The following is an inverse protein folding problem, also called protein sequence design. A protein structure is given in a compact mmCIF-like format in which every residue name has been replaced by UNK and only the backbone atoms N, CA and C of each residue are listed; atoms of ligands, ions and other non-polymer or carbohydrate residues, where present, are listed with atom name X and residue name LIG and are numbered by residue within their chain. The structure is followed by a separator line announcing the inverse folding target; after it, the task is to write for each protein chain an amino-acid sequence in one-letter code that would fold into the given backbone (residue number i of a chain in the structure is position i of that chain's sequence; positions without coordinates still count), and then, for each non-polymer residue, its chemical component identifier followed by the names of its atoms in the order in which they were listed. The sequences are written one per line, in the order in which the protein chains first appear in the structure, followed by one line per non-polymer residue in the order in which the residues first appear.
data_IF_598711537344
#
_entry.id   IF_598711537344
#
_cell.length_a   1.000
_cell.length_b   1.000
_cell.length_c   1.000
_cell.angle_alpha   90.00
_cell.angle_beta   90.00
_cell.angle_gamma   90.00
#
_symmetry.space_group_name_H-M   'P 1'
#
loop_
_entity.id
_entity.type
_entity.pdbx_description
1 polymer ?
#
# COMPACT_ATOMS: atom_id res chain seq x y z
N UNK A 1 -59.99 35.77 10.25
CA UNK A 1 -58.93 34.88 9.48
C UNK A 1 -57.48 35.77 10.08
N UNK A 2 -57.02 34.95 11.20
CA UNK A 2 -56.21 35.11 12.02
C UNK A 2 -54.52 34.38 11.71
N UNK A 3 -53.95 35.09 10.86
CA UNK A 3 -52.91 34.55 10.24
C UNK A 3 -51.47 34.27 11.32
N UNK A 4 -51.43 32.95 11.68
CA UNK A 4 -49.89 32.64 12.41
C UNK A 4 -48.97 32.78 11.94
N UNK A 5 -48.71 34.03 13.05
CA UNK A 5 -47.07 34.44 12.15
C UNK A 5 -45.97 33.80 12.91
N UNK A 6 -45.73 32.45 12.24
CA UNK A 6 -44.92 31.40 12.44
C UNK A 6 -43.48 32.30 12.98
N UNK A 7 -43.09 32.51 14.07
CA UNK A 7 -41.43 32.51 14.65
C UNK A 7 -40.79 31.99 14.05
N UNK A 8 -40.18 32.38 13.02
CA UNK A 8 -38.58 32.22 12.60
C UNK A 8 -37.85 32.41 13.41
N UNK A 9 -37.46 31.30 14.55
CA UNK A 9 -36.44 30.74 15.30
C UNK A 9 -35.06 31.43 14.23
N UNK A 10 -34.00 32.18 13.90
CA UNK A 10 -32.82 32.20 13.21
C UNK A 10 -31.56 31.38 14.41
N UNK A 11 -30.85 31.19 13.94
CA UNK A 11 -29.42 30.60 14.29
C UNK A 11 -28.75 32.23 15.19
N UNK A 12 -28.26 32.20 16.46
CA UNK A 12 -27.73 33.34 16.60
C UNK A 12 -25.82 33.15 16.39
N UNK A 13 -25.46 34.49 16.12
CA UNK A 13 -24.47 34.52 15.91
C UNK A 13 -23.15 34.12 17.06
N UNK A 14 -23.70 34.10 18.17
CA UNK A 14 -23.00 33.85 19.51
C UNK A 14 -22.80 32.25 19.56
N UNK A 15 -24.36 31.73 19.26
CA UNK A 15 -24.35 30.02 19.06
C UNK A 15 -23.36 29.76 17.86
N UNK A 16 -22.66 30.36 16.73
CA UNK A 16 -21.81 30.44 15.79
C UNK A 16 -20.90 30.03 16.18
N UNK A 17 -20.44 31.13 17.30
CA UNK A 17 -19.09 31.40 17.56
C UNK A 17 -18.17 30.28 18.64
N UNK A 18 -19.53 29.61 19.31
CA UNK A 18 -18.70 29.04 20.38
C UNK A 18 -18.63 27.51 19.78
N UNK A 19 -19.35 27.40 18.74
CA UNK A 19 -19.18 26.25 18.03
C UNK A 19 -17.96 26.49 17.11
N UNK A 20 -17.72 27.31 16.35
CA UNK A 20 -16.46 27.73 16.19
C UNK A 20 -15.16 26.95 16.54
N UNK A 21 -15.44 28.44 18.09
CA UNK A 21 -14.03 27.90 19.21
C UNK A 21 -13.83 26.30 19.37
N UNK A 22 -15.10 26.04 19.60
CA UNK A 22 -14.82 23.93 20.44
C UNK A 22 -14.52 23.45 18.86
N UNK A 23 -15.39 23.67 18.30
CA UNK A 23 -14.03 23.03 17.15
C UNK A 23 -12.81 22.71 16.59
N UNK A 24 -12.35 23.98 16.73
CA UNK A 24 -11.01 24.94 16.77
C UNK A 24 -9.87 23.75 17.69
N UNK A 25 -10.50 23.92 19.06
CA UNK A 25 -9.87 23.18 19.89
C UNK A 25 -9.74 21.32 19.76
N UNK A 26 -10.96 20.54 19.14
CA UNK A 26 -11.24 19.43 18.83
C UNK A 26 -9.89 19.39 17.29
N UNK A 27 -10.34 20.12 16.24
CA UNK A 27 -8.86 20.01 15.34
C UNK A 27 -7.65 19.78 15.68
N UNK A 28 -7.17 20.93 16.70
CA UNK A 28 -6.09 20.79 16.66
C UNK A 28 -5.44 19.55 16.87
N UNK A 29 -6.31 18.84 18.06
CA UNK A 29 -5.70 17.62 18.32
C UNK A 29 -5.65 16.60 17.08
N UNK A 30 -7.58 16.30 16.78
CA UNK A 30 -8.06 15.74 16.35
C UNK A 30 -6.74 15.42 14.94
N UNK A 31 -6.49 16.35 13.94
CA UNK A 31 -5.62 16.42 12.98
C UNK A 31 -4.25 15.93 13.07
N UNK A 32 -3.65 16.08 13.50
CA UNK A 32 -2.00 15.40 13.76
C UNK A 32 -2.70 13.83 14.20
N UNK A 33 -3.24 13.63 14.70
CA UNK A 33 -3.76 12.00 15.23
C UNK A 33 -4.22 11.40 13.81
N UNK A 34 -5.04 12.21 12.98
CA UNK A 34 -5.44 11.50 11.86
C UNK A 34 -4.37 11.45 10.82
N UNK A 35 -3.54 12.20 10.80
CA UNK A 35 -2.53 11.74 9.54
C UNK A 35 -1.44 11.10 10.29
N UNK A 36 -1.14 10.70 11.28
CA UNK A 36 0.05 9.68 12.08
C UNK A 36 -0.90 8.04 11.81
N UNK A 37 -2.27 8.17 11.45
CA UNK A 37 -3.34 7.44 11.90
C UNK A 37 -3.48 6.73 9.95
N UNK A 38 -3.41 7.56 9.42
CA UNK A 38 -3.41 7.59 7.82
C UNK A 38 -1.83 6.87 7.42
N UNK A 39 -0.68 7.39 7.74
CA UNK A 39 0.16 7.42 7.30
C UNK A 39 1.07 5.36 8.11
N UNK A 40 0.25 5.23 9.25
CA UNK A 40 0.27 4.11 10.02
C UNK A 40 -0.46 3.18 9.06
N UNK A 41 -1.54 3.13 8.97
CA UNK A 41 -2.33 2.60 7.81
C UNK A 41 -1.37 2.43 6.23
N UNK A 42 -0.71 3.73 5.52
CA UNK A 42 -0.08 3.09 4.72
C UNK A 42 1.02 2.33 4.73
N UNK A 43 1.87 2.31 5.87
CA UNK A 43 2.86 1.64 6.47
C UNK A 43 2.47 0.32 6.46
N UNK A 44 1.26 -0.45 6.86
CA UNK A 44 0.70 -1.74 7.17
C UNK A 44 0.44 -2.19 5.78
N UNK A 45 -0.18 -1.36 5.30
CA UNK A 45 -0.56 -1.68 3.39
C UNK A 45 0.54 -1.91 2.90
N UNK A 46 1.55 -1.30 2.86
CA UNK A 46 2.83 -1.46 1.92
C UNK A 46 3.58 -3.24 2.44
N UNK A 47 3.48 -3.21 3.64
CA UNK A 47 4.10 -4.21 4.50
C UNK A 47 2.98 -5.61 4.38
N UNK A 48 2.19 -5.47 4.03
CA UNK A 48 0.96 -6.24 3.56
C UNK A 48 1.22 -7.22 2.09
N UNK A 49 1.56 -6.16 1.41
CA UNK A 49 1.64 -6.15 -0.06
C UNK A 49 2.74 -7.35 0.06
N UNK A 50 4.02 -6.48 0.67
CA UNK A 50 5.50 -7.25 0.65
C UNK A 50 5.08 -8.54 1.01
N UNK A 51 4.75 -9.19 1.82
CA UNK A 51 4.44 -10.29 2.41
C UNK A 51 3.89 -11.17 1.20
N UNK A 52 2.31 -10.56 0.62
CA UNK A 52 2.04 -11.50 -0.05
C UNK A 52 3.04 -11.55 -1.31
N UNK A 53 3.79 -11.02 -1.80
CA UNK A 53 4.76 -10.74 -2.18
C UNK A 53 5.42 -11.90 -1.94
N UNK A 54 6.31 -11.71 -1.00
CA UNK A 54 7.24 -13.15 -0.86
C UNK A 54 6.94 -14.17 -0.84
N UNK A 55 5.12 -14.51 -0.44
CA UNK A 55 4.31 -16.08 -0.72
C UNK A 55 3.98 -16.27 -1.90
N UNK A 56 3.88 -15.50 -2.56
CA UNK A 56 3.65 -16.17 -4.00
C UNK A 56 5.37 -16.15 -4.89
N UNK A 57 6.20 -15.64 -4.52
CA UNK A 57 7.50 -15.70 -5.13
C UNK A 57 8.21 -16.85 -4.59
N UNK A 58 8.25 -17.15 -3.26
CA UNK A 58 8.47 -18.94 -2.96
C UNK A 58 7.74 -19.74 -3.60
N UNK A 59 6.37 -19.43 -3.66
CA UNK A 59 5.40 -20.37 -4.48
C UNK A 59 5.80 -20.89 -5.77
N UNK A 60 6.10 -19.58 -7.03
CA UNK A 60 6.99 -19.78 -8.19
C UNK A 60 8.17 -20.24 -7.81
N UNK A 61 9.23 -19.65 -6.97
CA UNK A 61 10.62 -20.70 -7.37
C UNK A 61 10.48 -21.98 -6.86
N UNK A 62 9.87 -22.31 -5.85
CA UNK A 62 9.32 -24.03 -5.87
C UNK A 62 8.73 -24.78 -6.71
N UNK A 63 7.86 -23.65 -7.85
CA UNK A 63 7.61 -25.09 -9.01
C UNK A 63 8.57 -24.86 -9.92
N UNK A 64 9.14 -23.50 -10.19
CA UNK A 64 10.77 -23.52 -11.08
C UNK A 64 11.43 -24.47 -11.41
N UNK A 65 11.82 -24.52 -9.18
CA UNK A 65 12.97 -25.15 -9.64
C UNK A 65 12.31 -26.99 -9.51
N UNK A 66 11.39 -26.86 -8.95
CA UNK A 66 10.71 -28.76 -9.27
C UNK A 66 10.39 -28.99 -10.90
N UNK A 67 10.73 -27.96 -11.46
CA UNK A 67 10.44 -27.73 -13.24
C UNK A 67 8.73 -27.85 -13.27
N UNK A 68 8.12 -27.97 -12.79
CA UNK A 68 6.80 -27.26 -13.20
C UNK A 68 5.97 -26.19 -13.76
N UNK A 69 5.08 -26.41 -14.05
CA UNK A 69 4.44 -25.29 -14.59
C UNK A 69 3.99 -23.94 -13.64
N UNK A 70 5.36 -22.61 -13.83
CA UNK A 70 5.16 -21.83 -13.20
C UNK A 70 4.31 -20.56 -14.06
N UNK A 71 3.97 -19.44 -12.99
CA UNK A 71 3.43 -18.43 -14.41
C UNK A 71 4.07 -18.05 -14.91
N UNK A 72 3.46 -17.73 -15.95
CA UNK A 72 4.35 -16.63 -17.31
C UNK A 72 5.12 -14.93 -16.70
N UNK A 73 4.14 -14.15 -16.04
CA UNK A 73 3.96 -13.41 -15.39
C UNK A 73 3.62 -13.14 -14.07
N UNK A 74 4.12 -13.44 -13.16
CA UNK A 74 3.72 -13.34 -11.58
C UNK A 74 3.32 -11.79 -11.28
N UNK A 75 4.09 -10.61 -11.93
CA UNK A 75 3.41 -9.71 -11.22
C UNK A 75 2.60 -8.93 -11.80
N UNK A 76 2.04 -9.52 -13.16
CA UNK A 76 0.36 -8.76 -13.96
C UNK A 76 -0.27 -9.77 -13.02
N UNK A 77 0.01 -11.23 -12.25
CA UNK A 77 -0.98 -11.68 -11.48
C UNK A 77 -1.35 -11.45 -10.05
N UNK A 78 -0.10 -11.13 -9.47
CA UNK A 78 0.14 -9.88 -8.34
C UNK A 78 -0.82 -8.92 -8.59
N UNK A 79 -0.60 -8.03 -9.65
CA UNK A 79 -1.58 -7.20 -9.80
C UNK A 79 -3.01 -6.71 -9.80
N UNK A 80 -3.53 -8.11 -10.31
CA UNK A 80 -4.72 -8.57 -10.55
C UNK A 80 -5.56 -7.31 -10.99
N UNK A 81 -5.39 -7.01 -12.18
CA UNK A 81 -6.10 -6.15 -12.61
C UNK A 81 -6.17 -4.77 -12.39
N UNK A 82 -5.51 -4.21 -11.25
CA UNK A 82 -5.22 -2.83 -11.09
C UNK A 82 -5.68 -2.63 -9.57
N UNK A 83 -6.32 -4.02 -8.68
CA UNK A 83 -6.59 -3.73 -7.63
C UNK A 83 -5.88 -3.47 -5.99
N UNK A 84 -4.37 -4.17 -6.83
CA UNK A 84 -3.43 -4.09 -5.95
C UNK A 84 -2.92 -2.94 -6.33
N UNK A 85 -3.05 -1.72 -5.20
CA UNK A 85 -2.66 -0.02 -5.78
C UNK A 85 -1.47 -0.02 -4.62
N UNK A 86 -0.45 0.73 -4.95
CA UNK A 86 0.54 1.49 -4.35
C UNK A 86 -0.66 2.32 -3.42
N UNK A 87 -0.53 2.22 -1.63
CA UNK A 87 -1.01 2.88 -0.75
C UNK A 87 -0.63 4.50 -0.54
N UNK A 88 0.73 4.82 -1.20
CA UNK A 88 1.15 6.10 -0.95
C UNK A 88 0.61 6.89 -2.35
N UNK A 89 0.82 6.15 -3.70
CA UNK A 89 0.57 6.60 -4.91
C UNK A 89 -0.62 5.75 -5.57
N UNK A 90 -2.35 5.71 -5.20
CA UNK A 90 -3.29 4.97 -6.23
C UNK A 90 -3.48 4.93 -7.08
N UNK A 91 -2.85 5.63 -8.07
CA UNK A 91 -2.30 5.81 -9.39
C UNK A 91 -1.31 4.83 -9.88
N UNK A 92 -0.88 3.86 -9.21
CA UNK A 92 0.75 3.48 -9.69
C UNK A 92 0.29 1.85 -9.28
N UNK A 93 0.53 0.93 -9.87
CA UNK A 93 0.16 -0.86 -9.57
C UNK A 93 1.69 -0.79 -7.98
N UNK A 94 1.04 -2.07 -7.08
CA UNK A 94 1.44 -2.07 -6.00
C UNK A 94 2.67 -2.83 -6.78
N UNK A 95 2.64 -3.86 -7.54
CA UNK A 95 4.03 -4.82 -7.95
C UNK A 95 4.62 -4.48 -8.76
N UNK A 96 5.93 -4.12 -9.06
CA UNK A 96 6.47 -4.13 -10.19
C UNK A 96 7.76 -5.28 -10.59
N UNK A 97 8.32 -5.33 -11.73
CA UNK A 97 9.69 -6.14 -12.29
C UNK A 97 10.73 -5.14 -11.87
N UNK A 98 11.95 -6.01 -11.30
CA UNK A 98 12.71 -5.16 -11.10
C UNK A 98 12.97 -5.22 -9.54
N UNK A 99 14.06 -4.63 -9.41
CA UNK A 99 14.74 -4.45 -8.04
C UNK A 99 15.03 -2.97 -6.98
N UNK A 100 13.97 -2.08 -8.17
CA UNK A 100 13.94 -0.66 -7.80
C UNK A 100 12.65 -0.27 -7.62
N UNK A 101 11.92 -0.24 -6.54
CA UNK A 101 9.98 0.02 -6.37
C UNK A 101 10.18 1.86 -6.02
N UNK A 102 9.44 2.01 -6.32
CA UNK A 102 9.26 3.22 -5.70
C UNK A 102 8.43 3.32 -4.12
N UNK A 103 8.25 4.27 -3.37
CA UNK A 103 7.45 4.52 -2.21
C UNK A 103 6.27 3.32 -2.11
N UNK A 104 5.96 2.54 -1.48
CA UNK A 104 5.02 2.08 -0.92
C UNK A 104 4.64 0.69 -2.06
N UNK A 105 5.75 0.24 -3.23
CA UNK A 105 5.72 -0.84 -4.33
C UNK A 105 6.83 -1.71 -3.92
N UNK A 106 6.49 -3.12 -4.52
CA UNK A 106 7.00 -4.23 -4.20
C UNK A 106 8.15 -4.49 -5.65
N UNK A 107 9.08 -4.36 -5.67
CA UNK A 107 10.00 -5.52 -6.79
C UNK A 107 10.24 -6.66 -6.35
N UNK A 108 10.29 -7.02 -7.75
CA UNK A 108 10.65 -8.41 -7.51
C UNK A 108 11.34 -8.90 -8.95
N UNK A 109 12.48 -9.37 -8.75
CA UNK A 109 13.08 -9.74 -9.98
C UNK A 109 13.96 -10.98 -9.36
N UNK A 110 14.85 -11.62 -10.67
CA UNK A 110 14.46 -11.96 -11.78
C UNK A 110 13.23 -12.84 -11.79
N UNK A 111 11.89 -12.81 -12.13
CA UNK A 111 11.17 -13.50 -12.29
C UNK A 111 10.43 -13.41 -13.80
N UNK A 112 10.58 -12.38 -14.68
CA UNK A 112 10.36 -11.94 -15.39
C UNK A 112 10.81 -12.37 -16.85
N UNK A 113 12.41 -13.14 -16.95
CA UNK A 113 13.35 -12.96 -18.06
C UNK A 113 13.45 -13.98 -17.98
N UNK A 114 12.26 -14.66 -19.11
CA UNK A 114 12.46 -15.44 -19.80
C UNK A 114 11.42 -17.38 -19.17
N UNK A 115 10.86 -17.32 -20.24
CA UNK A 115 9.75 -18.26 -20.39
C UNK A 115 9.79 -19.63 -19.78
N UNK A 116 9.03 -20.43 -18.76
CA UNK A 116 8.52 -21.75 -18.09
C UNK A 116 9.98 -22.49 -18.35
N UNK A 117 11.32 -22.16 -17.91
CA UNK A 117 12.39 -22.65 -17.92
C UNK A 117 12.66 -22.87 -16.23
N UNK A 118 13.12 -23.88 -15.85
CA UNK A 118 13.16 -24.02 -14.06
C UNK A 118 14.85 -22.68 -13.92
N UNK A 119 14.71 -22.46 -12.67
CA UNK A 119 15.99 -21.90 -12.34
C UNK A 119 17.32 -22.09 -12.03
N UNK A 120 18.20 -21.75 -12.52
CA UNK A 120 19.69 -22.94 -12.79
C UNK A 120 20.05 -22.51 -11.24
N UNK A 121 20.68 -23.45 -11.08
CA UNK A 121 21.88 -23.76 -9.71
C UNK A 121 22.57 -22.23 -9.23
N UNK A 122 22.48 -21.49 -8.24
CA UNK A 122 23.38 -20.57 -7.95
C UNK A 122 22.11 -19.32 -8.73
N UNK A 123 21.15 -19.49 -9.45
CA UNK A 123 20.36 -18.29 -9.53
C UNK A 123 19.26 -18.10 -8.24
N UNK A 124 19.24 -16.10 -8.30
CA UNK A 124 18.50 -15.63 -7.21
C UNK A 124 17.24 -14.95 -7.45
N UNK A 125 15.96 -14.98 -6.92
CA UNK A 125 15.40 -13.84 -6.57
C UNK A 125 15.10 -13.46 -5.63
N UNK A 126 14.95 -12.01 -6.13
CA UNK A 126 14.93 -10.85 -4.65
C UNK A 126 13.78 -10.36 -5.32
N UNK A 127 13.18 -9.69 -4.00
CA UNK A 127 12.11 -8.93 -3.65
C UNK A 127 12.64 -8.01 -2.67
N UNK A 128 12.19 -6.62 -2.72
CA UNK A 128 12.46 -5.63 -2.05
C UNK A 128 11.39 -4.71 -2.16
N UNK A 129 11.36 -4.43 -1.54
CA UNK A 129 9.71 -3.35 -0.61
C UNK A 129 10.15 -1.82 -0.35
N UNK A 130 9.68 -0.76 -0.43
CA UNK A 130 9.61 0.14 -0.08
C UNK A 130 8.18 1.01 0.79
N UNK A 131 8.66 1.25 1.91
CA UNK A 131 7.60 2.20 2.84
C UNK A 131 8.26 3.35 3.21
N UNK A 132 7.09 3.75 4.27
CA UNK A 132 7.94 5.13 5.38
C UNK A 132 7.31 4.48 6.66
N UNK A 133 8.77 5.02 7.68
CA UNK A 133 8.09 4.51 8.89
C UNK A 133 7.23 5.43 9.59
N UNK A 134 6.62 5.03 10.68
CA UNK A 134 5.71 6.18 11.35
C UNK A 134 6.90 7.79 11.81
N UNK A 135 7.94 7.99 11.31
CA UNK A 135 8.66 9.21 11.31
C UNK A 135 8.75 9.77 10.02
N UNK A 136 8.19 9.18 8.91
CA UNK A 136 7.72 9.70 7.88
C UNK A 136 9.32 9.28 6.71
N UNK A 137 10.44 8.34 7.77
CA UNK A 137 11.77 8.04 7.25
C UNK A 137 11.03 6.48 5.85
N UNK A 138 12.11 6.70 4.98
CA UNK A 138 11.84 5.67 3.98
C UNK A 138 12.72 4.80 4.24
N UNK A 139 12.15 3.43 4.29
CA UNK A 139 12.80 2.45 4.44
C UNK A 139 12.84 0.91 3.18
N UNK A 140 13.92 0.50 3.59
CA UNK A 140 13.80 -0.72 2.11
C UNK A 140 13.96 -2.12 3.27
N UNK A 141 13.13 -3.05 2.72
CA UNK A 141 13.54 -4.15 3.05
C UNK A 141 13.41 -5.31 1.52
N UNK A 142 14.11 -6.21 1.79
CA UNK A 142 14.69 -6.99 0.91
C UNK A 142 14.44 -8.37 1.24
N UNK A 143 14.66 -9.13 0.37
CA UNK A 143 14.70 -10.95 0.43
C UNK A 143 15.40 -11.01 -0.51
N UNK A 144 16.06 -12.02 -0.09
CA UNK A 144 16.78 -12.85 -1.77
C UNK A 144 16.47 -14.64 -1.43
N UNK A 145 16.19 -15.22 -2.47
CA UNK A 145 16.04 -16.77 -2.41
C UNK A 145 17.14 -16.68 -3.33
N UNK A 146 17.86 -18.10 -3.19
CA UNK A 146 19.12 -18.73 -3.89
C UNK A 146 18.36 -20.27 -4.45
N UNK A 147 18.33 -20.13 -5.67
CA UNK A 147 18.42 -21.90 -5.67
C UNK A 147 20.03 -22.92 -5.38
N UNK A 148 19.68 -24.02 -4.52
CA UNK A 148 20.63 -24.67 -3.94
C UNK A 148 21.18 -26.06 -5.07
#
# INVERSE_FOLDING_TARGET
MFKKLQSKKGFTLIELMIVVAILGVLAAVAIPQYLDYIAASKTRASMSNYDTAIKSVKGEFAKRTAGKGASADLVAMLNDAGRNVNPYEPSQAAYLSGTSPALGQVGIDPIDASAATGIAQGETITVTGNYLDMAGTAQTKTMILTYE
#
